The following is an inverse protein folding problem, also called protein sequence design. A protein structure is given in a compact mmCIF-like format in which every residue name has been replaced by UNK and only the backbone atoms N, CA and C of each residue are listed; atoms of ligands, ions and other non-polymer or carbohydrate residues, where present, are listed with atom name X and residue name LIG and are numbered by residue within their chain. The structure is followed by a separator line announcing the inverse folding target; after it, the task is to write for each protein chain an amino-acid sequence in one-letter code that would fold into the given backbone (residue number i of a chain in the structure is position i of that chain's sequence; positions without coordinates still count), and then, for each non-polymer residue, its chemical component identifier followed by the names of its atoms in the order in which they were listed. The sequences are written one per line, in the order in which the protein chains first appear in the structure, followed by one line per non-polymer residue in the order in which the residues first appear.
data_IF_030559966800
#
_entry.id   IF_030559966800
#
_cell.length_a   1.000
_cell.length_b   1.000
_cell.length_c   1.000
_cell.angle_alpha   90.00
_cell.angle_beta   90.00
_cell.angle_gamma   90.00
#
_symmetry.space_group_name_H-M   'P 1'
#
loop_
_entity.id
_entity.type
_entity.pdbx_description
1 polymer ?
#
# COMPACT_ATOMS: atom_id res chain seq x y z
N UNK A 1 -10.39 19.36 -12.75
CA UNK A 1 -11.15 19.27 -11.76
C UNK A 1 -9.55 18.51 -11.34
N UNK A 2 -8.96 17.91 -11.32
CA UNK A 2 -7.29 17.20 -10.24
C UNK A 2 -6.59 18.36 -10.39
N UNK A 3 -6.10 19.19 -11.59
CA UNK A 3 -5.19 20.55 -11.54
C UNK A 3 -5.75 21.81 -10.38
N UNK A 4 -7.24 21.29 -10.52
CA UNK A 4 -7.84 22.93 -9.77
C UNK A 4 -8.04 23.69 -10.54
N UNK A 5 -8.15 24.15 -11.53
CA UNK A 5 -8.05 24.74 -12.84
C UNK A 5 -10.22 25.19 -12.64
N UNK A 6 -10.37 26.68 -13.02
CA UNK A 6 -11.45 27.30 -13.26
C UNK A 6 -11.81 26.89 -14.38
N UNK A 7 -13.19 26.44 -14.96
CA UNK A 7 -13.78 26.07 -16.56
C UNK A 7 -14.62 27.30 -16.63
N UNK A 8 -14.01 28.09 -17.79
CA UNK A 8 -15.64 28.87 -18.47
C UNK A 8 -16.39 28.43 -19.04
N UNK A 9 -17.79 29.16 -19.61
CA UNK A 9 -18.47 28.71 -19.90
C UNK A 9 -19.35 27.41 -19.31
N UNK A 10 -20.77 27.89 -19.30
CA UNK A 10 -21.95 27.07 -18.60
C UNK A 10 -21.65 25.57 -18.78
N UNK A 11 -21.77 25.37 -20.12
CA UNK A 11 -21.62 24.10 -21.01
C UNK A 11 -20.89 23.06 -20.25
N UNK A 12 -19.53 23.77 -20.44
CA UNK A 12 -18.30 22.87 -19.71
C UNK A 12 -18.23 22.68 -18.30
N UNK A 13 -18.67 23.51 -17.69
CA UNK A 13 -18.67 23.27 -16.25
C UNK A 13 -19.82 22.64 -16.09
N UNK A 14 -20.70 22.13 -16.42
CA UNK A 14 -22.00 21.35 -16.12
C UNK A 14 -21.59 19.52 -16.59
N UNK A 15 -20.75 19.33 -17.63
CA UNK A 15 -19.78 18.45 -18.29
C UNK A 15 -18.80 18.04 -16.96
N UNK A 16 -18.71 19.08 -16.60
CA UNK A 16 -17.09 18.35 -15.29
C UNK A 16 -17.32 18.49 -14.21
N UNK A 17 -18.84 18.60 -13.76
CA UNK A 17 -19.67 18.30 -13.11
C UNK A 17 -20.28 16.90 -12.93
N UNK A 18 -21.06 16.45 -14.21
CA UNK A 18 -21.13 15.24 -14.37
C UNK A 18 -20.28 13.99 -14.42
N UNK A 19 -19.09 14.47 -14.97
CA UNK A 19 -17.78 13.89 -14.86
C UNK A 19 -17.30 13.72 -13.47
N UNK A 20 -17.46 14.77 -12.19
CA UNK A 20 -16.88 14.42 -10.90
C UNK A 20 -17.51 13.60 -10.13
N UNK A 21 -18.93 13.43 -10.42
CA UNK A 21 -19.38 12.66 -9.43
C UNK A 21 -19.53 11.51 -9.52
N UNK A 22 -19.16 10.75 -10.86
CA UNK A 22 -18.83 9.77 -11.18
C UNK A 22 -17.37 9.25 -11.02
N UNK A 23 -16.54 10.04 -11.22
CA UNK A 23 -15.29 9.77 -11.38
C UNK A 23 -14.63 8.80 -10.20
N UNK A 24 -14.96 9.06 -9.12
CA UNK A 24 -14.42 8.42 -7.82
C UNK A 24 -14.85 6.63 -7.83
N UNK A 25 -16.23 6.46 -7.90
CA UNK A 25 -16.39 5.65 -8.08
C UNK A 25 -16.07 4.93 -9.24
N UNK A 26 -16.06 5.13 -10.18
CA UNK A 26 -15.37 4.87 -11.57
C UNK A 26 -13.79 4.31 -11.39
N UNK A 27 -13.10 4.82 -10.57
CA UNK A 27 -11.70 5.21 -10.57
C UNK A 27 -11.48 3.78 -9.29
N UNK A 28 -12.37 3.97 -8.02
CA UNK A 28 -12.31 2.86 -7.36
C UNK A 28 -13.08 1.41 -7.58
N UNK A 29 -13.79 1.31 -8.73
CA UNK A 29 -14.51 0.01 -9.43
C UNK A 29 -13.27 -0.75 -10.43
N UNK A 30 -12.61 0.39 -11.21
CA UNK A 30 -11.10 0.03 -11.69
C UNK A 30 -9.99 -0.30 -10.74
N UNK A 31 -9.86 -0.16 -9.86
CA UNK A 31 -8.65 -0.49 -9.13
C UNK A 31 -9.23 -2.08 -8.59
N UNK A 32 -10.61 -1.96 -7.79
CA UNK A 32 -11.13 -3.30 -7.33
C UNK A 32 -10.95 -4.54 -8.45
N UNK A 33 -11.01 -4.01 -9.50
CA UNK A 33 -11.33 -4.95 -10.63
C UNK A 33 -9.63 -5.54 -10.98
N UNK A 34 -8.70 -4.75 -11.18
CA UNK A 34 -7.18 -4.51 -11.09
C UNK A 34 -7.08 -5.84 -10.13
N UNK A 35 -7.26 -5.68 -8.86
CA UNK A 35 -6.72 -5.84 -7.71
C UNK A 35 -7.27 -7.72 -7.80
N UNK A 36 -8.80 -7.70 -8.32
CA UNK A 36 -9.20 -9.33 -8.75
C UNK A 36 -8.68 -9.97 -9.17
N UNK A 37 -8.02 -8.95 -10.58
CA UNK A 37 -7.25 -10.19 -11.61
C UNK A 37 -6.02 -10.29 -11.62
N UNK A 38 -5.41 -9.85 -10.11
CA UNK A 38 -4.29 -9.91 -10.07
C UNK A 38 -3.21 -9.17 -10.29
N UNK A 39 -3.37 -8.07 -11.39
CA UNK A 39 -2.72 -7.48 -11.59
C UNK A 39 -1.86 -5.88 -11.24
N UNK A 40 -0.77 -6.35 -10.65
CA UNK A 40 -0.69 -5.71 -9.35
C UNK A 40 0.10 -4.54 -9.84
N UNK A 41 1.13 -3.82 -10.91
CA UNK A 41 1.15 -2.72 -11.48
C UNK A 41 0.07 -1.95 -11.73
N UNK A 42 -0.92 -2.41 -12.74
CA UNK A 42 -2.25 -1.71 -12.67
C UNK A 42 -2.95 -1.75 -11.52
N UNK A 43 -3.14 -1.91 -11.05
CA UNK A 43 -4.06 -1.86 -9.40
C UNK A 43 -3.46 -0.88 -8.40
N UNK A 44 -1.96 -0.72 -8.49
CA UNK A 44 -1.20 0.11 -7.67
C UNK A 44 -1.32 1.55 -8.77
N UNK A 45 -1.03 1.49 -9.95
CA UNK A 45 -1.88 2.76 -10.79
C UNK A 45 -2.55 2.95 -10.81
N UNK A 46 -3.68 2.51 -10.36
CA UNK A 46 -5.20 2.96 -10.54
C UNK A 46 -5.52 3.51 -9.11
N UNK A 47 -5.35 2.82 -7.88
CA UNK A 47 -4.77 3.52 -6.51
C UNK A 47 -4.55 4.56 -6.02
N UNK A 48 -3.65 4.90 -7.12
CA UNK A 48 -2.63 6.54 -7.59
C UNK A 48 -3.50 7.20 -7.73
N UNK A 49 -4.14 6.55 -8.82
CA UNK A 49 -5.48 7.77 -9.62
C UNK A 49 -6.56 8.02 -8.87
N UNK A 50 -7.05 6.73 -8.22
CA UNK A 50 -8.33 7.03 -7.27
C UNK A 50 -7.92 8.31 -6.38
N UNK A 51 -6.85 8.17 -5.53
CA UNK A 51 -6.39 9.17 -4.35
C UNK A 51 -6.43 9.95 -4.94
N UNK A 52 -5.52 10.62 -6.41
CA UNK A 52 -5.31 11.86 -7.34
C UNK A 52 -6.76 12.60 -7.21
N UNK A 53 -7.65 11.60 -7.75
CA UNK A 53 -9.27 11.98 -7.92
C UNK A 53 -10.00 12.33 -6.45
N UNK A 54 -10.08 12.08 -5.83
CA UNK A 54 -10.31 11.92 -4.61
C UNK A 54 -9.87 13.23 -3.53
N UNK A 55 -8.78 13.43 -3.89
CA UNK A 55 -7.84 14.34 -3.18
C UNK A 55 -7.65 15.84 -3.87
N UNK A 56 -8.45 15.75 -5.08
CA UNK A 56 -8.05 16.50 -6.47
C UNK A 56 -6.86 17.17 -6.34
N UNK A 57 -5.39 16.58 -6.66
CA UNK A 57 -4.37 16.19 -6.45
C UNK A 57 -3.32 15.75 -6.87
N UNK A 58 -2.51 16.09 -7.93
CA UNK A 58 -1.35 15.32 -8.96
C UNK A 58 -1.04 14.22 -7.69
N UNK A 59 0.16 13.35 -7.80
CA UNK A 59 0.82 12.25 -7.20
C UNK A 59 2.31 13.32 -6.51
N UNK A 60 2.61 14.21 -8.03
CA UNK A 60 4.04 14.61 -8.04
C UNK A 60 3.74 16.03 -7.37
N UNK A 61 2.63 16.36 -7.09
CA UNK A 61 2.44 17.53 -5.55
C UNK A 61 2.55 16.83 -4.65
N UNK A 62 3.01 17.96 -3.24
CA UNK A 62 3.10 17.39 -1.73
C UNK A 62 2.37 17.29 -1.17
N UNK A 63 1.99 15.73 -0.44
CA UNK A 63 1.06 15.50 0.51
C UNK A 63 0.79 16.18 1.42
N UNK A 64 1.42 17.19 1.86
CA UNK A 64 0.71 18.53 2.55
C UNK A 64 -0.30 19.21 2.20
N UNK A 65 -0.61 19.17 1.14
CA UNK A 65 -1.94 19.78 -0.12
C UNK A 65 -3.26 19.07 0.55
N UNK A 66 -2.81 18.05 0.93
CA UNK A 66 -3.74 17.13 1.38
C UNK A 66 -5.10 18.15 2.42
N UNK A 67 -3.89 18.60 3.49
CA UNK A 67 -4.61 19.33 4.46
C UNK A 67 -5.28 20.58 4.50
N UNK A 68 -5.31 20.83 3.22
CA UNK A 68 -5.71 22.23 3.12
C UNK A 68 -5.09 23.47 3.38
N UNK A 69 -5.20 24.84 2.64
CA UNK A 69 -4.36 25.69 3.00
C UNK A 69 -4.94 26.63 4.75
N UNK A 70 -5.95 25.73 5.08
CA UNK A 70 -6.58 26.10 6.76
C UNK A 70 -5.42 25.95 7.98
N UNK A 71 -4.84 24.49 7.17
CA UNK A 71 -3.91 24.21 7.92
C UNK A 71 -2.49 24.15 7.74
N UNK A 72 -1.70 23.87 6.07
CA UNK A 72 -0.66 24.60 5.83
C UNK A 72 -0.78 25.87 4.78
N UNK A 73 -0.10 26.58 4.76
CA UNK A 73 -0.04 28.31 4.04
C UNK A 73 0.74 27.08 2.91
N UNK A 74 -0.21 27.73 1.79
CA UNK A 74 -0.15 27.21 0.62
C UNK A 74 1.65 27.80 0.13
N UNK A 75 1.76 29.00 0.34
CA UNK A 75 3.26 29.60 0.37
C UNK A 75 4.31 28.75 1.11
N UNK A 76 4.30 27.43 2.00
CA UNK A 76 5.27 26.80 2.68
C UNK A 76 5.26 25.86 1.39
N UNK A 77 4.39 24.91 1.27
CA UNK A 77 3.92 23.70 0.28
C UNK A 77 4.86 24.40 -0.78
N UNK A 78 4.72 25.50 -1.64
CA UNK A 78 5.38 25.41 -2.78
C UNK A 78 6.32 25.88 -2.96
N UNK A 79 7.35 26.19 -1.30
CA UNK A 79 8.29 26.26 -1.16
C UNK A 79 8.97 24.62 -0.82
N UNK A 80 8.52 23.86 -0.36
CA UNK A 80 9.05 22.21 -0.31
C UNK A 80 9.19 21.93 -1.72
N UNK A 81 7.67 21.90 -2.50
CA UNK A 81 7.91 21.56 -4.02
C UNK A 81 9.08 22.14 -5.24
N UNK A 82 9.15 23.44 -4.52
CA UNK A 82 10.59 23.81 -5.26
C UNK A 82 12.03 23.54 -5.43
N UNK A 83 11.92 22.50 -4.34
CA UNK A 83 13.55 22.11 -4.11
C UNK A 83 13.20 20.07 -4.66
N UNK A 84 14.13 19.67 -5.31
CA UNK A 84 13.99 18.61 -5.69
C UNK A 84 14.00 17.43 -4.50
N UNK A 85 13.92 17.14 -3.40
CA UNK A 85 13.20 16.28 -2.57
C UNK A 85 12.44 15.36 -2.36
N UNK A 86 12.99 14.04 -2.28
CA UNK A 86 12.21 13.34 -2.43
C UNK A 86 10.93 13.47 -1.33
N UNK A 87 9.68 12.91 -0.79
CA UNK A 87 8.96 13.07 -0.08
C UNK A 87 9.09 12.12 1.21
N UNK A 88 9.91 11.35 0.77
CA UNK A 88 10.29 9.84 1.86
C UNK A 88 11.49 10.44 3.03
N UNK A 89 12.24 11.76 2.45
CA UNK A 89 13.17 12.03 2.91
C UNK A 89 13.16 13.26 3.99
N UNK A 90 11.44 13.56 3.83
CA UNK A 90 10.87 14.50 4.93
C UNK A 90 10.73 14.23 6.35
N UNK A 91 10.12 12.81 6.64
CA UNK A 91 10.27 11.93 7.61
C UNK A 91 11.45 11.73 8.33
N UNK A 92 12.73 11.76 7.78
CA UNK A 92 14.41 12.12 8.91
C UNK A 92 14.68 13.16 8.84
N UNK A 93 13.72 14.67 8.78
CA UNK A 93 14.26 16.16 8.95
C UNK A 93 13.87 16.14 10.52
N UNK A 94 14.86 17.04 10.77
CA UNK A 94 14.83 17.73 12.19
C UNK A 94 15.02 19.27 12.15
N UNK A 95 14.31 19.69 13.39
CA UNK A 95 13.71 21.16 13.71
C UNK A 95 15.22 21.66 13.82
N UNK A 96 15.63 20.58 15.18
CA UNK A 96 16.57 21.21 15.74
C UNK A 96 18.22 21.50 15.12
N UNK A 97 18.10 20.24 14.08
CA UNK A 97 19.18 20.69 12.91
C UNK A 97 18.67 21.60 11.47
N UNK A 98 17.73 22.32 12.06
CA UNK A 98 17.89 23.76 10.80
C UNK A 98 16.96 23.16 9.51
N UNK A 99 16.66 21.59 9.53
CA UNK A 99 16.14 21.22 7.97
C UNK A 99 15.24 21.86 7.53
N UNK A 100 14.40 22.69 8.36
CA UNK A 100 12.98 23.13 7.72
C UNK A 100 13.84 24.45 7.64
N UNK A 101 14.40 25.03 7.76
CA UNK A 101 15.05 26.86 7.96
C UNK A 101 14.37 26.84 6.23
N UNK A 102 15.22 26.26 5.51
CA UNK A 102 15.59 26.38 4.29
C UNK A 102 14.10 26.47 3.39
N UNK A 103 13.09 25.93 4.08
CA UNK A 103 11.59 26.31 3.23
C UNK A 103 10.77 27.34 4.40
N UNK A 104 11.39 27.35 5.81
CA UNK A 104 10.70 28.43 6.01
C UNK A 104 11.78 29.45 6.87
N UNK A 105 13.00 30.19 6.59
CA UNK A 105 13.49 31.51 6.87
C UNK A 105 13.12 31.98 8.35
N UNK A 106 14.00 32.53 9.13
CA UNK A 106 13.80 32.89 10.49
C UNK A 106 12.28 32.90 10.78
N UNK A 107 11.58 31.48 10.56
CA UNK A 107 10.28 31.67 11.58
C UNK A 107 10.15 30.06 11.70
N UNK A 108 10.17 30.02 13.11
CA UNK A 108 10.22 28.65 13.93
C UNK A 108 8.96 27.90 14.07
N UNK A 109 7.71 28.82 14.26
CA UNK A 109 6.29 28.32 13.83
C UNK A 109 6.21 27.20 13.26
N UNK A 110 6.84 27.97 11.52
CA UNK A 110 6.39 27.80 10.78
C UNK A 110 7.77 26.50 10.25
N UNK A 111 8.20 26.04 10.63
CA UNK A 111 8.91 24.92 10.67
C UNK A 111 8.40 23.79 11.32
N UNK A 112 8.22 23.88 12.99
CA UNK A 112 7.17 23.14 13.25
C UNK A 112 6.04 22.77 13.25
N UNK A 113 5.47 23.70 12.14
CA UNK A 113 4.30 23.30 11.99
C UNK A 113 4.39 22.50 10.77
N UNK A 114 5.25 22.96 9.92
CA UNK A 114 5.95 21.86 8.73
C UNK A 114 6.63 20.00 9.15
N UNK A 115 6.77 19.97 10.19
CA UNK A 115 7.39 19.24 10.94
C UNK A 115 5.80 17.72 11.11
N UNK A 116 5.60 18.92 12.03
CA UNK A 116 3.79 18.24 12.62
C UNK A 116 3.33 17.67 11.65
N UNK A 117 3.17 18.33 10.35
CA UNK A 117 1.93 17.67 9.12
C UNK A 117 2.53 16.78 8.32
N UNK A 118 4.04 16.58 8.50
CA UNK A 118 4.43 15.50 7.33
C UNK A 118 4.58 14.25 8.43
N UNK A 119 4.82 14.22 9.66
CA UNK A 119 4.61 13.41 10.64
C UNK A 119 3.02 13.04 10.72
N UNK A 120 1.91 14.12 10.25
CA UNK A 120 0.64 13.46 10.19
C UNK A 120 0.45 12.71 8.91
N UNK A 121 1.38 12.79 7.72
CA UNK A 121 0.67 11.96 6.71
C UNK A 121 0.63 10.59 7.14
N UNK A 122 -0.14 9.87 6.81
CA UNK A 122 -0.42 8.44 7.06
C UNK A 122 0.69 7.67 6.90
N UNK A 123 1.88 6.87 7.27
CA UNK A 123 2.07 5.97 6.80
C UNK A 123 2.96 4.90 8.22
N UNK A 124 2.63 3.44 7.01
CA UNK A 124 2.40 2.28 7.53
C UNK A 124 4.09 1.86 7.44
N UNK A 125 4.56 1.37 8.38
CA UNK A 125 6.17 0.90 8.60
C UNK A 125 5.88 -0.41 8.88
N UNK A 126 6.59 -1.60 7.78
CA UNK A 126 6.24 -2.68 7.44
C UNK A 126 8.11 -3.06 8.47
N UNK A 127 7.50 -3.87 9.27
CA UNK A 127 8.38 -4.67 9.96
C UNK A 127 9.23 -5.80 9.72
N UNK A 128 10.41 -5.16 8.81
CA UNK A 128 11.05 -6.08 7.97
C UNK A 128 11.81 -7.26 8.96
N UNK A 129 11.98 -6.54 10.33
CA UNK A 129 13.13 -7.77 10.95
C UNK A 129 12.03 -8.74 11.53
N UNK A 130 11.13 -8.43 12.07
CA UNK A 130 9.62 -9.33 11.99
C UNK A 130 9.23 -10.06 10.56
N UNK A 131 9.38 -9.87 9.33
CA UNK A 131 8.67 -10.69 8.55
C UNK A 131 9.14 -11.50 8.16
N UNK A 132 8.75 -12.81 8.66
CA UNK A 132 9.12 -14.21 8.46
C UNK A 132 8.29 -15.13 7.86
N UNK A 133 9.16 -15.74 6.54
CA UNK A 133 8.72 -16.35 5.73
C UNK A 133 9.30 -18.20 6.31
N UNK A 134 8.05 -18.69 6.49
CA UNK A 134 8.21 -20.52 6.95
C UNK A 134 7.61 -21.04 5.44
N UNK A 135 8.62 -21.93 5.21
CA UNK A 135 8.58 -22.92 3.82
C UNK A 135 7.55 -23.90 4.45
N UNK A 136 6.37 -24.28 3.87
CA UNK A 136 5.58 -25.46 4.05
C UNK A 136 5.73 -26.20 3.35
N UNK A 137 5.98 -26.31 1.74
CA UNK A 137 6.41 -26.88 0.58
C UNK A 137 7.27 -26.33 -0.19
N UNK A 138 7.82 -27.22 -1.10
CA UNK A 138 8.44 -26.33 -2.58
C UNK A 138 7.90 -25.31 -3.34
N UNK A 139 6.54 -25.24 -2.72
CA UNK A 139 5.62 -24.29 -3.79
C UNK A 139 4.29 -23.36 -2.89
N UNK A 140 4.44 -23.56 -1.49
CA UNK A 140 4.40 -22.71 -0.48
C UNK A 140 4.82 -22.56 0.62
N UNK A 141 4.89 -20.74 0.62
CA UNK A 141 4.98 -20.35 2.01
C UNK A 141 4.74 -19.85 2.96
N UNK A 142 4.41 -19.29 3.87
CA UNK A 142 3.60 -18.90 4.83
C UNK A 142 4.44 -17.46 5.14
N UNK A 143 4.03 -16.71 5.28
CA UNK A 143 4.44 -15.29 5.64
C UNK A 143 3.96 -14.87 6.14
N UNK A 144 4.22 -14.45 7.44
CA UNK A 144 4.21 -13.64 8.42
C UNK A 144 4.59 -12.46 8.74
N UNK A 145 3.95 -11.16 8.62
CA UNK A 145 4.81 -9.99 8.91
C UNK A 145 3.57 -8.95 9.55
N UNK A 146 4.21 -7.94 10.16
CA UNK A 146 3.66 -6.73 11.32
C UNK A 146 4.06 -5.70 10.34
N UNK A 147 2.78 -4.79 10.51
CA UNK A 147 3.55 -3.71 9.65
C UNK A 147 2.49 -2.29 10.92
N UNK A 148 3.45 -1.62 11.31
CA UNK A 148 3.11 -0.20 12.21
C UNK A 148 2.80 0.72 11.89
N UNK A 149 1.49 1.64 12.52
CA UNK A 149 1.38 2.90 12.22
C UNK A 149 2.40 3.36 12.57
N UNK A 150 3.03 4.35 11.72
CA UNK A 150 4.33 5.69 11.65
C UNK A 150 3.67 7.14 11.74
N UNK A 151 2.76 7.70 12.20
CA UNK A 151 2.58 9.15 12.38
C UNK A 151 1.69 9.08 13.20
N UNK A 152 1.30 10.88 13.43
CA UNK A 152 0.27 11.07 14.55
C UNK A 152 -1.15 11.03 13.96
N UNK A 153 -1.89 10.49 14.22
CA UNK A 153 -3.49 10.19 14.10
C UNK A 153 -4.01 11.63 14.74
N UNK A 154 -4.88 12.39 14.05
CA UNK A 154 -5.87 13.23 14.13
C UNK A 154 -6.86 13.39 13.69
N UNK A 155 -8.24 12.79 14.47
CA UNK A 155 -9.42 12.53 14.36
C UNK A 155 -10.02 13.27 13.09
N UNK A 156 -9.89 15.09 13.32
CA UNK A 156 -10.27 15.47 12.64
C UNK A 156 -9.57 15.63 10.71
N UNK A 157 -8.22 15.28 11.09
CA UNK A 157 -7.53 15.45 9.39
C UNK A 157 -8.01 13.63 9.26
N UNK A 158 -7.90 12.80 9.49
CA UNK A 158 -8.10 11.03 9.09
C UNK A 158 -9.05 10.91 9.14
N UNK A 159 -9.86 11.63 9.89
CA UNK A 159 -11.92 11.08 10.10
C UNK A 159 -11.74 10.15 11.07
N UNK A 160 -13.16 10.39 11.69
CA UNK A 160 -13.27 9.75 12.95
C UNK A 160 -13.63 8.13 13.09
N UNK A 161 -13.56 7.65 11.58
CA UNK A 161 -13.63 5.77 11.42
C UNK A 161 -12.55 5.45 11.64
N UNK A 162 -10.92 6.21 11.65
CA UNK A 162 -9.40 5.75 11.68
C UNK A 162 -9.46 5.49 9.58
N UNK A 163 -8.13 4.49 9.39
CA UNK A 163 -7.81 4.80 8.20
C UNK A 163 -8.22 3.04 7.29
N UNK A 164 -7.64 3.38 6.37
CA UNK A 164 -8.17 2.17 5.42
C UNK A 164 -6.63 1.59 5.10
N UNK A 165 -6.16 0.32 5.44
CA UNK A 165 -4.66 0.26 5.11
C UNK A 165 -4.83 -1.02 4.43
N UNK A 166 -4.17 -1.10 2.84
CA UNK A 166 -4.22 -1.53 2.02
C UNK A 166 -3.04 -2.87 1.84
N UNK A 167 -2.89 -3.67 2.19
CA UNK A 167 -1.29 -4.81 1.87
C UNK A 167 -1.43 -5.20 0.98
N UNK A 168 -0.37 -5.08 0.14
CA UNK A 168 -0.21 -6.08 -1.29
C UNK A 168 1.16 -6.83 -0.88
N UNK A 169 1.16 -8.27 -1.55
CA UNK A 169 2.59 -8.71 -2.27
C UNK A 169 2.40 -9.17 -3.34
N UNK A 170 3.51 -8.69 -3.99
CA UNK A 170 4.03 -8.42 -5.31
C UNK A 170 4.85 -9.96 -5.96
N UNK A 171 5.23 -10.34 -6.82
CA UNK A 171 6.37 -11.21 -7.79
C UNK A 171 7.48 -10.36 -7.56
N UNK A 172 8.67 -10.91 -8.28
CA UNK A 172 9.76 -10.30 -7.80
C UNK A 172 10.10 -8.94 -9.06
N UNK A 173 8.60 -9.10 -10.27
CA UNK A 173 8.47 -7.98 -11.01
C UNK A 173 7.74 -7.19 -10.96
N UNK A 174 6.95 -7.15 -9.90
CA UNK A 174 5.38 -6.26 -9.39
C UNK A 174 4.78 -6.18 -10.22
N UNK A 175 4.44 -7.46 -11.22
CA UNK A 175 3.17 -7.03 -12.37
C UNK A 175 2.23 -8.28 -11.81
N UNK A 176 2.56 -9.28 -10.95
CA UNK A 176 1.46 -10.45 -10.15
C UNK A 176 1.19 -10.19 -8.76
N UNK A 177 0.30 -9.90 -8.54
CA UNK A 177 -0.35 -9.68 -6.82
C UNK A 177 -0.50 -11.28 -6.60
N UNK A 178 0.46 -11.25 -5.64
CA UNK A 178 0.16 -12.92 -5.00
C UNK A 178 -0.72 -13.04 -3.76
N UNK A 179 -0.92 -12.11 -2.96
CA UNK A 179 -1.64 -11.76 -1.98
C UNK A 179 -2.50 -10.72 -1.75
N UNK A 180 -2.88 -9.91 -1.63
CA UNK A 180 -4.03 -8.75 -1.30
C UNK A 180 -4.98 -9.19 0.73
N UNK A 181 -4.60 -7.76 1.27
CA UNK A 181 -4.99 -7.51 2.39
C UNK A 181 -6.13 -6.17 2.56
N UNK A 182 -7.05 -6.18 3.28
CA UNK A 182 -7.53 -4.56 3.22
C UNK A 182 -7.78 -4.62 4.54
N UNK A 183 -7.43 -3.90 5.84
CA UNK A 183 -7.89 -3.47 6.69
C UNK A 183 -7.98 -2.01 7.00
N UNK A 184 -9.30 -2.16 7.89
CA UNK A 184 -10.04 -0.99 8.39
C UNK A 184 -9.22 -0.31 9.76
N UNK A 185 -8.48 0.20 10.11
CA UNK A 185 -7.63 0.57 11.03
C UNK A 185 -8.20 1.55 11.89
N UNK A 186 -8.54 0.90 13.26
CA UNK A 186 -9.62 2.01 14.43
C UNK A 186 -8.88 3.34 15.02
N UNK A 187 -9.07 4.20 14.84
CA UNK A 187 -9.18 5.16 15.70
C UNK A 187 -7.77 4.82 17.09
N UNK A 188 -7.97 4.08 18.02
CA UNK A 188 -7.82 3.47 19.27
C UNK A 188 -6.37 2.83 18.50
N UNK A 189 -6.41 2.31 17.74
CA UNK A 189 -5.27 1.38 17.65
C UNK A 189 -4.05 1.88 16.67
N UNK A 190 -4.59 3.36 16.24
CA UNK A 190 -3.44 4.18 15.75
C UNK A 190 -3.39 5.69 16.25
N UNK A 191 -3.91 5.53 17.88
CA UNK A 191 -3.08 6.58 18.54
C UNK A 191 -2.12 5.89 19.26
N UNK A 192 -2.30 4.76 19.64
CA UNK A 192 -1.40 3.65 20.03
C UNK A 192 -0.54 2.43 19.62
N UNK A 193 -0.55 3.30 18.01
CA UNK A 193 0.36 2.94 16.87
C UNK A 193 0.71 1.17 17.45
N UNK A 194 -0.69 0.31 17.88
CA UNK A 194 -0.68 -0.58 17.57
C UNK A 194 0.10 -1.62 16.38
N UNK A 195 0.81 -2.33 16.17
CA UNK A 195 1.37 -3.62 15.54
C UNK A 195 -0.08 -4.54 15.25
N UNK A 196 0.49 -4.08 13.61
CA UNK A 196 -1.37 -5.24 12.98
C UNK A 196 -0.30 -6.37 12.28
N UNK A 197 -0.46 -7.57 12.35
CA UNK A 197 -0.37 -8.94 12.45
C UNK A 197 -1.21 -9.25 11.18
N UNK A 198 -0.09 -9.70 9.85
CA UNK A 198 -0.86 -10.55 8.63
C UNK A 198 -0.23 -11.78 8.58
N UNK A 199 -0.96 -12.26 7.80
CA UNK A 199 -0.44 -13.90 7.43
C UNK A 199 -0.97 -14.65 6.10
N UNK A 200 0.22 -14.04 5.27
CA UNK A 200 -0.42 -14.72 4.33
C UNK A 200 0.15 -16.37 3.81
N UNK A 201 -0.56 -16.82 2.66
CA UNK A 201 -0.05 -18.23 1.91
C UNK A 201 0.31 -17.91 0.77
N UNK A 202 1.95 -17.81 0.12
CA UNK A 202 1.84 -17.39 -0.97
C UNK A 202 2.51 -18.53 -1.88
N UNK A 203 2.32 -18.97 -2.93
CA UNK A 203 2.77 -19.21 -4.02
C UNK A 203 4.34 -18.73 -4.79
N UNK A 204 5.37 -20.33 -4.39
CA UNK A 204 6.14 -19.75 -4.77
C UNK A 204 6.49 -20.36 -6.14
N UNK A 205 7.18 -19.75 -7.41
CA UNK A 205 6.85 -20.32 -8.47
C UNK A 205 8.60 -21.10 -8.95
N UNK A 206 8.35 -22.23 -10.00
CA UNK A 206 9.90 -23.11 -10.29
C UNK A 206 10.15 -22.32 -11.66
N UNK A 207 11.27 -22.01 -11.50
CA UNK A 207 12.58 -21.78 -10.06
C UNK A 207 12.01 -20.28 -9.47
N UNK A 208 12.58 -21.04 -8.35
CA UNK A 208 12.12 -19.89 -7.11
C UNK A 208 13.03 -18.05 -7.14
N UNK A 209 12.08 -17.88 -7.07
CA UNK A 209 12.89 -15.98 -7.21
C UNK A 209 13.26 -15.36 -6.17
N UNK A 210 14.14 -14.50 -6.18
CA UNK A 210 15.10 -13.93 -5.12
C UNK A 210 14.30 -13.36 -4.07
N UNK A 211 13.41 -12.63 -4.58
CA UNK A 211 12.18 -11.41 -3.45
C UNK A 211 11.28 -11.77 -4.30
N UNK A 212 10.24 -10.87 -2.95
CA UNK A 212 9.23 -10.79 -3.33
C UNK A 212 8.76 -9.29 -2.84
N UNK A 213 7.87 -8.22 -3.33
CA UNK A 213 7.51 -6.89 -2.74
C UNK A 213 6.21 -6.73 -2.26
N UNK A 214 6.53 -6.92 -0.99
CA UNK A 214 5.43 -6.19 0.13
C UNK A 214 5.06 -4.56 0.28
N UNK A 215 3.71 -4.32 -0.08
CA UNK A 215 3.77 -2.90 -0.04
C UNK A 215 2.06 -2.49 1.13
N UNK A 216 2.32 -0.97 1.46
CA UNK A 216 1.41 -0.61 2.58
C UNK A 216 1.06 0.38 2.24
N UNK A 217 -0.10 0.77 2.53
CA UNK A 217 -0.75 1.74 1.33
C UNK A 217 -1.76 2.38 2.62
N UNK A 218 -2.50 3.41 2.78
CA UNK A 218 -3.57 4.14 3.14
C UNK A 218 -4.21 4.47 2.18
N UNK A 219 -5.53 4.03 2.04
CA UNK A 219 -6.54 4.22 0.73
C UNK A 219 -6.76 5.53 0.86
N UNK A 220 -7.05 5.97 0.26
CA UNK A 220 -7.18 7.72 0.11
C UNK A 220 -6.51 8.69 0.21
N UNK A 221 -4.87 8.58 0.73
CA UNK A 221 -3.97 9.50 0.69
C UNK A 221 -3.16 9.44 0.05
N UNK A 222 -2.56 10.40 -0.29
CA UNK A 222 -1.23 10.44 -0.96
C UNK A 222 0.24 10.86 -0.33
N UNK A 223 1.28 9.71 -0.89
CA UNK A 223 2.57 10.09 -0.26
C UNK A 223 2.44 8.98 1.21
N UNK A 224 1.27 8.04 1.24
CA UNK A 224 1.52 7.29 2.02
C UNK A 224 1.81 5.60 2.03
N UNK A 225 2.20 5.48 0.95
CA UNK A 225 3.09 4.37 0.22
C UNK A 225 4.32 3.72 0.73
N UNK A 226 4.47 2.68 1.43
CA UNK A 226 5.66 2.10 2.06
C UNK A 226 5.78 0.83 1.23
N UNK A 227 7.35 0.27 0.77
CA UNK A 227 7.16 -0.95 0.05
C UNK A 227 8.85 -1.77 0.45
N UNK A 228 9.02 -2.63 0.71
CA UNK A 228 9.66 -3.68 0.98
C UNK A 228 9.74 -5.03 0.48
N UNK A 229 11.16 -5.04 0.33
CA UNK A 229 11.71 -6.65 -0.22
C UNK A 229 11.95 -7.50 1.19
N UNK A 230 10.90 -8.77 0.73
CA UNK A 230 10.70 -10.42 1.49
C UNK A 230 12.17 -10.86 0.71
N UNK A 231 12.86 -11.37 1.61
CA UNK A 231 14.38 -12.00 1.25
C UNK A 231 13.73 -13.64 0.71
N UNK A 232 13.69 -13.93 -0.36
CA UNK A 232 13.76 -15.43 -0.57
C UNK A 232 14.61 -16.38 -0.72
N UNK A 233 15.71 -15.43 -0.76
CA UNK A 233 17.55 -16.39 -1.23
C UNK A 233 17.56 -16.95 0.07
N UNK A 234 17.36 -16.74 1.56
CA UNK A 234 17.83 -17.35 2.71
C UNK A 234 16.99 -18.17 3.16
N UNK A 235 15.69 -18.24 2.30
CA UNK A 235 14.55 -19.68 2.89
C UNK A 235 14.77 -20.84 1.94
N UNK A 236 15.60 -21.88 3.00
CA UNK A 236 15.77 -23.44 2.30
C UNK A 236 14.67 -23.61 1.81
N UNK A 237 13.90 -24.25 0.43
CA UNK A 237 12.29 -24.82 0.72
C UNK A 237 12.64 -26.35 0.66
N UNK A 238 11.52 -27.12 1.41
CA UNK A 238 11.63 -28.71 1.60
C UNK A 238 11.71 -28.91 -0.09
N UNK A 239 12.37 -30.15 -0.17
CA UNK A 239 12.58 -31.09 -1.18
C UNK A 239 10.93 -31.63 -1.90
N UNK A 240 10.33 -31.89 -3.00
CA UNK A 240 9.37 -32.05 -3.54
C UNK A 240 8.90 -33.39 -2.74
N UNK A 241 7.58 -33.38 -2.70
CA UNK A 241 6.91 -34.87 -1.69
C UNK A 241 6.77 -35.78 -2.31
N UNK A 242 7.44 -36.92 -2.21
CA UNK A 242 7.49 -38.39 -2.97
C UNK A 242 5.60 -38.67 -3.58
N UNK A 243 5.33 -39.09 -4.73
CA UNK A 243 4.21 -39.08 -5.15
C UNK A 243 3.62 -41.15 -4.10
N UNK A 244 2.33 -40.36 -3.76
CA UNK A 244 2.34 -41.09 -2.58
C UNK A 244 1.84 -42.79 -3.56
N UNK A 245 2.29 -43.74 -2.71
CA UNK A 245 2.23 -44.84 -3.14
C UNK A 245 0.79 -45.35 -3.79
N UNK A 246 0.86 -46.12 -4.90
CA UNK A 246 -0.08 -46.60 -5.80
C UNK A 246 -1.18 -47.45 -4.77
N UNK A 247 -2.56 -47.42 -5.17
CA UNK A 247 -3.19 -48.52 -4.46
C UNK A 247 -3.06 -49.59 -5.34
N UNK A 248 -2.57 -50.78 -4.80
CA UNK A 248 -2.50 -51.95 -5.30
C UNK A 248 -3.86 -52.25 -5.68
N UNK A 249 -4.01 -52.18 -7.34
CA UNK A 249 -5.36 -53.32 -7.99
C UNK A 249 -5.40 -54.39 -7.39
N UNK A 250 -7.16 -54.80 -7.01
CA UNK A 250 -6.73 -56.02 -6.49
C UNK A 250 -7.98 -56.16 -8.01
N UNK A 251 -7.24 -57.36 -8.26
CA UNK A 251 -8.21 -57.65 -9.75
C UNK A 251 -9.14 -58.67 -8.97
N UNK A 252 -10.54 -57.84 -9.25
CA UNK A 252 -12.01 -58.93 -8.95
C UNK A 252 -11.29 -60.30 -9.73
N UNK A 253 -10.99 -61.41 -8.64
CA UNK A 253 -11.03 -62.55 -8.95
C UNK A 253 -12.11 -63.47 -9.82
N UNK A 254 -12.07 -62.90 -11.17
CA UNK A 254 -12.90 -64.35 -12.06
C UNK A 254 -12.07 -65.44 -11.52
N UNK A 255 -12.10 -66.16 -10.39
CA UNK A 255 -11.75 -67.58 -10.34
C UNK A 255 -12.96 -68.02 -10.83
N UNK A 256 -13.11 -68.56 -12.20
CA UNK A 256 -13.88 -69.84 -12.37
C UNK A 256 -13.49 -71.02 -11.93
N UNK A 257 -14.21 -71.08 -11.20
CA UNK A 257 -13.61 -72.45 -10.55
C UNK A 257 -14.63 -73.52 -11.02
N UNK A 258 -14.24 -73.94 -12.41
CA UNK A 258 -14.58 -75.54 -12.85
C UNK A 258 -14.54 -76.95 -11.63
N UNK A 259 -15.79 -76.86 -11.59
CA UNK A 259 -16.13 -78.09 -11.01
C UNK A 259 -15.71 -79.67 -11.83
N UNK A 260 -14.92 -80.10 -11.39
CA UNK A 260 -14.53 -81.50 -11.97
C UNK A 260 -14.58 -82.78 -10.95
#
# INVERSE_FOLDING_TARGET
YISGLSLEGFNLMSELVYVKDSALRIAKALHDIALCRGLAATARRLLVFYNQVLRRQWSVMSPLRQFGAAHVPLGLVQRMEARPIEWEAYYHFDVERGQFADFAPNDLDAQELLYAYVHRVPRFDIDHEHAVLQPLTRSKVRCELVVVPDFEFDADLHGAGGVELLLTIEDSDGQKLLHRESVFVKPEDLQDQKPIAFTALLRVPDPKPTHFFVRAAAVGWIGSETSAALDLLSTALPAPAQPPRSLPTYANGDDGAVLE
#
